data_IF_429034897379
#
_entry.id   IF_429034897379
#
_cell.length_a   1.000
_cell.length_b   1.000
_cell.length_c   1.000
_cell.angle_alpha   90.00
_cell.angle_beta   90.00
_cell.angle_gamma   90.00
#
_symmetry.space_group_name_H-M   'P 1'
#
loop_
_entity.id
_entity.type
_entity.pdbx_description
1 polymer ?
#
# COMPACT_ATOMS: atom_id res chain seq x y z
N UNK A 1 -1.52 -19.13 17.14
CA UNK A 1 -1.73 -17.79 17.80
C UNK A 1 -3.29 -17.52 16.63
N UNK A 2 -4.62 -17.28 16.93
CA UNK A 2 -5.50 -16.88 16.31
C UNK A 2 -5.09 -15.84 15.26
N UNK A 3 -5.57 -16.17 13.89
CA UNK A 3 -5.02 -15.15 12.82
C UNK A 3 -5.62 -13.71 13.03
N UNK A 4 -4.70 -12.84 12.97
CA UNK A 4 -4.43 -11.56 13.48
C UNK A 4 -5.46 -11.10 12.40
N UNK A 5 -6.74 -10.28 12.21
CA UNK A 5 -7.31 -9.62 11.49
C UNK A 5 -6.41 -8.17 11.25
N UNK A 6 -5.69 -8.02 9.52
CA UNK A 6 -4.97 -6.67 9.48
C UNK A 6 -6.21 -6.01 8.97
N UNK A 7 -5.97 -4.75 9.24
CA UNK A 7 -7.07 -3.58 8.86
C UNK A 7 -5.80 -2.29 8.20
N UNK A 8 -6.88 -2.24 6.44
CA UNK A 8 -5.56 -1.35 5.77
C UNK A 8 -6.73 -0.41 4.93
N UNK A 9 -5.93 0.57 4.74
CA UNK A 9 -6.73 1.42 3.54
C UNK A 9 -6.42 1.26 2.06
N UNK A 10 -7.33 0.87 1.14
CA UNK A 10 -7.42 1.15 -0.32
C UNK A 10 -6.77 2.65 -1.16
N UNK A 11 -5.64 2.54 -1.68
CA UNK A 11 -5.17 4.20 -1.74
C UNK A 11 -4.18 4.38 -0.57
N UNK A 12 -3.77 5.75 -1.39
CA UNK A 12 -3.09 6.46 -0.08
C UNK A 12 -4.72 6.59 1.09
N UNK A 13 -3.90 7.10 2.19
CA UNK A 13 -5.37 7.02 3.51
C UNK A 13 -5.06 8.94 3.29
N UNK A 14 -6.65 9.40 3.89
CA UNK A 14 -7.31 10.85 3.76
C UNK A 14 -5.77 11.44 4.93
N UNK A 15 -5.49 12.58 4.27
CA UNK A 15 -4.63 12.87 5.60
C UNK A 15 -2.58 12.71 5.11
N UNK A 16 -2.72 12.03 3.91
CA UNK A 16 -1.38 11.12 3.54
C UNK A 16 -0.53 12.38 2.58
N UNK A 17 0.12 13.37 2.53
CA UNK A 17 0.23 14.07 1.54
C UNK A 17 1.79 13.88 1.20
N UNK A 18 2.15 12.39 1.14
CA UNK A 18 3.77 11.97 0.78
C UNK A 18 3.59 11.04 -0.29
N UNK A 19 4.93 10.82 -1.05
CA UNK A 19 4.82 9.83 -1.77
C UNK A 19 4.45 8.52 -1.55
N UNK A 20 3.47 7.67 -2.45
CA UNK A 20 3.26 6.67 -2.16
C UNK A 20 4.10 5.47 -2.12
N UNK A 21 6.00 5.60 -2.58
CA UNK A 21 6.92 4.74 -2.08
C UNK A 21 6.58 4.72 -0.18
N UNK A 22 6.38 5.68 0.59
CA UNK A 22 6.64 6.34 1.90
C UNK A 22 5.19 5.77 2.58
N UNK A 23 3.99 5.46 1.57
CA UNK A 23 3.02 5.54 2.30
C UNK A 23 2.42 4.41 3.96
N UNK A 24 3.50 3.48 3.92
CA UNK A 24 3.64 2.37 4.81
C UNK A 24 4.00 3.12 6.11
N UNK A 25 5.38 4.06 6.45
CA UNK A 25 5.38 4.53 7.58
C UNK A 25 4.10 5.51 7.93
N UNK A 26 3.47 6.02 7.11
CA UNK A 26 1.83 6.78 7.98
C UNK A 26 1.21 5.76 8.27
N UNK A 27 0.75 5.10 7.25
CA UNK A 27 -0.03 3.56 8.08
C UNK A 27 0.31 2.90 8.89
N UNK A 28 1.42 2.88 9.60
CA UNK A 28 2.01 2.39 10.50
C UNK A 28 1.72 3.10 11.95
N UNK A 29 2.26 4.74 11.09
CA UNK A 29 1.88 5.70 12.43
C UNK A 29 0.23 5.47 13.14
N UNK A 30 -0.56 5.29 12.15
CA UNK A 30 -1.89 5.27 12.48
C UNK A 30 -2.55 3.75 12.40
N UNK A 31 -1.90 3.30 13.12
CA UNK A 31 -1.57 2.00 14.13
C UNK A 31 -2.41 0.75 12.67
N UNK A 32 -2.39 1.10 11.45
CA UNK A 32 -2.52 -0.08 10.95
C UNK A 32 -1.62 -0.84 10.42
N UNK A 33 -2.41 -2.23 9.38
CA UNK A 33 -1.64 -3.46 9.45
C UNK A 33 -1.89 -3.47 7.80
N UNK A 34 -2.00 -2.96 6.73
CA UNK A 34 -1.99 -3.02 5.32
C UNK A 34 -2.12 -2.32 5.03
N UNK A 35 -2.12 -2.47 3.33
CA UNK A 35 -2.40 -1.42 2.03
C UNK A 35 -2.52 -2.06 1.10
N UNK A 36 -3.51 -1.55 0.29
CA UNK A 36 -3.63 -1.72 -1.47
C UNK A 36 -3.18 -0.81 -2.09
N UNK A 37 -2.23 -1.12 -3.08
CA UNK A 37 -1.96 -0.04 -4.32
C UNK A 37 -3.11 -0.55 -5.12
N UNK A 38 -3.78 0.86 -5.62
CA UNK A 38 -4.83 1.05 -6.66
C UNK A 38 -4.15 1.40 -8.16
N UNK A 39 -4.14 0.47 -8.86
CA UNK A 39 -3.70 0.58 -10.23
C UNK A 39 -4.98 0.55 -11.01
N UNK A 40 -5.68 2.01 -10.97
CA UNK A 40 -7.13 1.86 -11.06
C UNK A 40 -7.38 2.30 -12.65
N UNK A 41 -6.15 3.39 -13.33
CA UNK A 41 -6.03 3.35 -14.60
C UNK A 41 -4.87 2.57 -15.16
N UNK A 42 -4.48 1.52 -14.81
CA UNK A 42 -3.10 0.81 -15.69
C UNK A 42 -2.21 0.96 -14.26
N UNK A 43 -1.01 0.08 -14.44
CA UNK A 43 -0.34 -0.49 -13.44
C UNK A 43 0.74 0.56 -14.05
N UNK A 44 0.97 1.98 -13.31
CA UNK A 44 2.20 3.33 -13.79
C UNK A 44 3.44 2.99 -12.63
N UNK A 45 2.99 1.82 -11.90
CA UNK A 45 4.19 2.21 -10.86
C UNK A 45 5.45 1.35 -11.54
N UNK A 46 6.51 2.25 -11.58
CA UNK A 46 7.75 1.51 -11.93
C UNK A 46 8.88 0.42 -11.21
N UNK A 47 9.49 -0.54 -11.49
CA UNK A 47 10.49 -1.73 -10.57
C UNK A 47 10.79 -0.93 -9.63
N UNK A 48 11.46 0.22 -9.94
CA UNK A 48 12.51 1.06 -8.82
C UNK A 48 11.42 1.55 -7.28
N UNK A 49 10.10 2.01 -7.91
CA UNK A 49 9.42 2.79 -7.21
C UNK A 49 8.71 1.48 -6.17
N UNK A 50 8.23 0.23 -7.06
CA UNK A 50 7.47 -0.84 -6.31
C UNK A 50 8.61 -1.52 -5.47
N UNK A 51 10.04 -1.40 -5.71
CA UNK A 51 11.02 -2.06 -4.56
C UNK A 51 11.07 -1.19 -3.59
N UNK A 52 10.91 -0.13 -3.72
CA UNK A 52 11.01 1.46 -2.53
C UNK A 52 9.72 1.01 -1.21
N UNK A 53 8.52 0.86 -2.37
CA UNK A 53 7.66 0.73 -1.87
C UNK A 53 7.51 -0.65 -0.76
N UNK A 54 7.99 -1.87 -1.34
CA UNK A 54 8.07 -3.53 -0.71
C UNK A 54 9.10 -2.86 0.29
N UNK A 55 10.20 -2.49 0.38
CA UNK A 55 11.04 -2.42 1.55
C UNK A 55 10.42 -1.38 2.62
N UNK A 56 9.89 -0.28 2.06
CA UNK A 56 9.12 0.71 2.93
C UNK A 56 7.79 0.09 3.70
N UNK A 57 7.33 -1.05 3.13
CA UNK A 57 5.89 -1.96 4.10
C UNK A 57 6.66 -3.39 4.88
N UNK A 58 8.06 -3.59 4.60
CA UNK A 58 8.77 -4.72 5.01
C UNK A 58 9.59 -3.72 6.41
N UNK A 59 9.74 -2.80 6.11
CA UNK A 59 10.20 -1.92 7.67
C UNK A 59 9.59 -1.90 8.52
N UNK A 60 7.87 -1.75 8.05
CA UNK A 60 6.75 -1.23 9.39
C UNK A 60 6.16 -2.36 9.21
N UNK A 61 6.43 -3.72 8.87
CA UNK A 61 5.39 -4.89 8.66
C UNK A 61 4.05 -4.86 8.24
N UNK A 62 3.99 -3.93 6.95
CA UNK A 62 2.28 -3.41 6.29
C UNK A 62 2.34 -4.47 5.47
N UNK A 63 1.35 -5.49 5.46
CA UNK A 63 0.87 -6.09 4.19
C UNK A 63 0.04 -5.46 2.88
N UNK A 64 0.98 -5.58 1.77
CA UNK A 64 0.30 -5.34 0.53
C UNK A 64 -0.25 -5.99 -0.19
N UNK A 65 -1.41 -5.51 -0.68
CA UNK A 65 -1.80 -5.96 -1.80
C UNK A 65 -1.97 -4.82 -3.09
N UNK A 66 -2.17 -5.47 -4.10
CA UNK A 66 -2.66 -4.76 -5.24
C UNK A 66 -3.92 -4.85 -5.63
N UNK A 67 -4.49 -3.43 -6.35
CA UNK A 67 -5.93 -3.81 -7.31
C UNK A 67 -5.62 -3.57 -8.72
N UNK A 68 -6.11 -4.48 -9.40
CA UNK A 68 -5.90 -4.06 -10.89
C UNK A 68 -6.84 -3.25 -10.95
N UNK A 69 -6.49 -3.03 -12.72
CA UNK A 69 -6.76 -1.88 -13.68
C UNK A 69 -8.08 -2.31 -13.86
N UNK A 70 -9.28 -1.80 -13.92
CA UNK A 70 -10.55 -1.40 -14.33
C UNK A 70 -10.94 -1.53 -15.76
N UNK A 71 -10.16 -2.22 -16.16
CA UNK A 71 -9.87 -2.79 -18.02
C UNK A 71 -11.18 -3.71 -18.22
N UNK A 72 -12.47 -3.30 -18.39
CA UNK A 72 -13.29 -4.14 -18.89
C UNK A 72 -13.19 -4.09 -20.41
N UNK A 73 -12.31 -5.16 -21.02
CA UNK A 73 -12.33 -5.36 -22.36
C UNK A 73 -13.83 -6.21 -23.22
#
# INVERSE_FOLDING_TARGET
MKNKIKFGPAGNPIGFNGQTVNVCDYISDIGLDAYEYQATYGVKIKKQSGLKLGENARVNDIRISMHGPYYIN
#
